data_IF_200863163967
#
_entry.id   IF_200863163967
#
_cell.length_a   1.000
_cell.length_b   1.000
_cell.length_c   1.000
_cell.angle_alpha   90.00
_cell.angle_beta   90.00
_cell.angle_gamma   90.00
#
_symmetry.space_group_name_H-M   'P 1'
#
loop_
_entity.id
_entity.type
_entity.pdbx_description
1 polymer ?
#
# COMPACT_ATOMS: atom_id res chain seq x y z
N UNK A 1 43.21 -65.95 3.70
CA UNK A 1 41.80 -65.70 4.73
C UNK A 1 41.56 -64.04 3.95
N UNK A 2 41.50 -63.60 2.93
CA UNK A 2 40.50 -64.26 2.31
C UNK A 2 39.11 -62.94 2.48
N UNK A 3 38.70 -62.36 1.71
CA UNK A 3 38.58 -61.54 0.00
C UNK A 3 38.11 -60.55 0.26
N UNK A 4 38.59 -59.87 -0.39
CA UNK A 4 38.66 -58.85 -1.81
C UNK A 4 37.16 -59.60 -2.56
N UNK A 5 36.34 -58.13 -2.95
CA UNK A 5 35.63 -58.26 -3.79
C UNK A 5 34.92 -56.96 -3.88
N UNK A 6 34.18 -56.38 -4.75
CA UNK A 6 34.79 -55.99 -6.05
C UNK A 6 33.80 -55.11 -6.99
N UNK A 7 33.82 -54.09 -8.11
CA UNK A 7 33.39 -53.43 -8.48
C UNK A 7 32.08 -53.89 -9.06
N UNK A 8 31.11 -52.59 -9.32
CA UNK A 8 29.94 -52.70 -10.59
C UNK A 8 29.60 -51.43 -10.80
N UNK A 9 30.22 -50.45 -11.71
CA UNK A 9 30.03 -49.39 -12.65
C UNK A 9 28.42 -50.10 -13.34
N UNK A 10 27.57 -49.43 -13.60
CA UNK A 10 26.66 -49.52 -14.52
C UNK A 10 25.93 -48.38 -15.07
N UNK A 11 26.72 -47.79 -16.25
CA UNK A 11 26.27 -46.80 -16.77
C UNK A 11 24.81 -47.67 -17.55
N UNK A 12 23.42 -47.41 -17.62
CA UNK A 12 22.53 -47.31 -18.67
C UNK A 12 21.90 -45.99 -19.40
N UNK A 13 22.91 -45.43 -20.59
CA UNK A 13 22.16 -44.65 -21.36
C UNK A 13 21.16 -45.39 -22.27
N UNK A 14 19.88 -44.48 -22.19
CA UNK A 14 18.75 -44.77 -22.99
C UNK A 14 18.48 -43.90 -24.25
N UNK A 15 18.86 -43.90 -25.13
CA UNK A 15 19.01 -42.83 -26.79
C UNK A 15 17.61 -43.94 -27.00
N UNK A 16 16.60 -42.43 -27.42
CA UNK A 16 15.48 -42.63 -28.22
C UNK A 16 15.16 -41.68 -29.00
N UNK A 17 15.57 -42.15 -29.90
CA UNK A 17 14.84 -41.57 -31.34
C UNK A 17 13.78 -42.12 -31.72
N UNK A 18 12.78 -41.26 -31.54
CA UNK A 18 11.27 -41.35 -32.51
C UNK A 18 10.86 -40.49 -33.20
N UNK A 19 11.50 -39.77 -34.69
CA UNK A 19 10.64 -38.73 -35.47
C UNK A 19 9.66 -39.19 -35.88
N UNK A 20 8.83 -37.71 -36.10
CA UNK A 20 7.98 -37.41 -37.37
C UNK A 20 6.74 -38.29 -37.27
N UNK A 21 5.74 -37.02 -36.98
CA UNK A 21 4.42 -37.25 -38.37
C UNK A 21 3.99 -35.39 -38.08
N UNK A 22 3.74 -34.99 -39.26
CA UNK A 22 3.14 -33.76 -39.17
C UNK A 22 1.88 -33.83 -39.57
N UNK A 23 0.85 -32.91 -38.97
CA UNK A 23 -0.35 -32.92 -39.06
C UNK A 23 -1.18 -31.42 -39.16
N UNK A 24 -1.26 -30.71 -39.73
CA UNK A 24 -1.91 -29.20 -40.05
C UNK A 24 -2.12 -28.45 -39.12
N UNK A 25 -2.40 -27.19 -39.81
CA UNK A 25 -2.26 -25.57 -38.71
C UNK A 25 -3.99 -25.61 -38.75
N UNK A 26 -4.00 -24.81 -37.96
CA UNK A 26 -5.04 -23.75 -37.10
C UNK A 26 -4.93 -22.63 -36.77
N UNK A 27 -5.42 -21.95 -38.33
CA UNK A 27 -5.74 -20.61 -37.95
C UNK A 27 -7.17 -20.21 -37.45
N UNK A 28 -6.79 -19.81 -36.44
CA UNK A 28 -8.22 -18.81 -35.48
C UNK A 28 -8.03 -17.40 -36.09
N UNK A 29 -8.98 -17.24 -36.62
CA UNK A 29 -9.55 -15.58 -37.56
C UNK A 29 -10.14 -15.06 -36.51
N UNK A 30 -10.05 -13.93 -36.67
CA UNK A 30 -10.76 -12.63 -35.93
C UNK A 30 -10.72 -12.60 -34.30
N UNK A 31 -11.55 -11.64 -33.63
CA UNK A 31 -12.12 -10.80 -33.82
C UNK A 31 -11.09 -8.68 -32.88
N UNK A 32 -10.77 -8.58 -33.89
CA UNK A 32 -10.72 -7.20 -33.75
C UNK A 32 -12.14 -6.53 -33.36
N UNK A 33 -12.25 -5.87 -32.43
CA UNK A 33 -13.16 -5.07 -31.71
C UNK A 33 -12.79 -3.55 -30.94
N UNK A 34 -12.91 -3.04 -32.70
CA UNK A 34 -12.59 -0.99 -32.36
C UNK A 34 -13.70 -1.28 -31.72
N UNK A 35 -13.61 -0.35 -30.33
CA UNK A 35 -14.37 0.51 -30.03
C UNK A 35 -13.49 1.91 -30.42
N UNK A 36 -14.56 2.81 -30.76
CA UNK A 36 -14.48 4.04 -31.08
C UNK A 36 -15.45 5.09 -30.08
N UNK A 37 -15.21 5.69 -29.12
CA UNK A 37 -15.92 6.87 -28.66
C UNK A 37 -15.10 7.31 -27.82
N UNK A 38 -15.41 8.30 -26.91
CA UNK A 38 -15.61 9.81 -27.44
C UNK A 38 -14.13 10.92 -26.72
N UNK A 39 -14.33 11.95 -27.47
CA UNK A 39 -13.40 12.93 -26.66
C UNK A 39 -14.48 13.53 -25.67
N UNK A 40 -14.18 14.15 -24.48
CA UNK A 40 -14.45 14.86 -23.65
C UNK A 40 -13.41 15.59 -23.06
N UNK A 41 -13.00 16.96 -23.93
CA UNK A 41 -12.07 17.85 -23.53
C UNK A 41 -12.90 18.92 -22.60
N UNK A 42 -12.49 18.36 -20.99
CA UNK A 42 -12.95 19.18 -20.18
C UNK A 42 -11.68 20.50 -20.36
N UNK A 43 -11.56 21.21 -20.68
CA UNK A 43 -11.03 22.61 -20.05
C UNK A 43 -11.23 22.97 -19.13
N UNK A 44 -10.62 22.64 -18.07
CA UNK A 44 -11.27 23.63 -16.46
C UNK A 44 -10.35 24.81 -16.68
N UNK A 45 -10.63 26.23 -17.26
CA UNK A 45 -10.11 27.18 -16.83
C UNK A 45 -9.96 27.75 -14.95
N UNK A 46 -9.20 27.22 -14.79
CA UNK A 46 -8.39 28.32 -13.16
C UNK A 46 -8.26 29.47 -13.62
N UNK A 47 -8.89 30.64 -13.77
CA UNK A 47 -9.35 32.29 -13.48
C UNK A 47 -8.80 32.38 -11.73
N UNK A 48 -7.92 32.02 -11.24
CA UNK A 48 -7.78 32.00 -9.89
C UNK A 48 -6.82 33.09 -9.33
N UNK A 49 -7.39 34.21 -9.22
CA UNK A 49 -6.55 35.72 -8.91
C UNK A 49 -5.65 35.94 -7.91
N UNK A 50 -4.07 36.06 -8.22
CA UNK A 50 -3.18 36.18 -7.31
C UNK A 50 -3.56 37.84 -7.10
N UNK A 51 -4.14 38.11 -5.73
CA UNK A 51 -4.08 39.39 -5.40
C UNK A 51 -2.64 39.66 -4.88
N UNK A 52 -1.81 40.77 -5.13
CA UNK A 52 -1.30 41.42 -4.37
C UNK A 52 -0.23 41.66 -4.07
N UNK A 53 1.19 41.26 -4.74
CA UNK A 53 2.36 41.30 -4.75
C UNK A 53 2.56 43.16 -4.46
N UNK A 54 2.29 43.93 -3.22
CA UNK A 54 3.20 45.40 -3.25
C UNK A 54 4.21 45.54 -2.57
N UNK A 55 5.39 45.21 -3.80
CA UNK A 55 6.36 45.47 -2.84
C UNK A 55 6.72 46.72 -3.51
N UNK A 56 6.69 48.29 -2.84
CA UNK A 56 6.92 49.06 -3.02
C UNK A 56 7.97 49.49 -2.00
N UNK A 57 9.59 49.88 -1.96
CA UNK A 57 10.55 49.96 -1.38
C UNK A 57 9.70 51.41 -0.40
N UNK A 58 11.41 51.77 0.64
CA UNK A 58 11.67 52.85 1.48
C UNK A 58 13.07 52.75 1.82
N UNK A 59 13.90 53.35 1.83
CA UNK A 59 15.11 53.79 2.40
C UNK A 59 14.76 54.60 3.15
N UNK A 60 15.28 54.36 4.74
CA UNK A 60 15.52 55.15 5.30
C UNK A 60 16.51 54.88 6.55
N UNK A 61 17.13 55.22 6.89
CA UNK A 61 18.49 55.52 8.38
C UNK A 61 18.43 55.03 9.48
N UNK A 62 19.63 54.72 10.02
CA UNK A 62 20.16 53.70 11.42
C UNK A 62 19.29 54.27 12.93
N UNK A 63 18.74 54.41 13.32
CA UNK A 63 18.14 54.96 14.51
C UNK A 63 17.84 54.00 15.98
N UNK A 64 18.49 53.90 16.88
CA UNK A 64 18.98 52.95 17.85
C UNK A 64 17.45 52.93 18.47
N UNK A 65 17.30 51.22 18.88
CA UNK A 65 16.54 50.69 20.31
C UNK A 65 15.65 49.43 19.89
N UNK A 66 15.95 48.34 20.76
CA UNK A 66 15.57 46.81 21.07
C UNK A 66 14.47 47.31 21.92
N UNK A 67 13.37 47.77 20.96
CA UNK A 67 12.03 47.22 22.04
C UNK A 67 11.16 46.07 21.76
N UNK A 68 10.65 45.25 22.44
CA UNK A 68 10.35 44.00 22.55
C UNK A 68 9.58 44.18 21.30
N UNK A 69 10.25 42.82 20.51
CA UNK A 69 9.31 42.27 19.34
C UNK A 69 8.61 41.54 19.49
N UNK A 70 6.95 42.08 20.11
CA UNK A 70 5.58 41.14 20.52
C UNK A 70 5.61 40.21 19.47
N UNK A 71 5.71 38.65 19.70
CA UNK A 71 6.11 37.60 18.93
C UNK A 71 3.97 37.87 18.59
N UNK A 72 3.53 37.74 17.65
CA UNK A 72 2.39 37.59 17.07
C UNK A 72 2.24 36.25 17.69
N UNK A 73 1.91 35.40 18.12
CA UNK A 73 2.09 34.12 17.88
C UNK A 73 0.75 33.35 16.75
N UNK A 74 1.32 32.69 15.98
CA UNK A 74 -0.12 32.75 15.02
C UNK A 74 -0.76 31.62 16.19
N UNK A 75 -1.83 32.43 15.68
CA UNK A 75 -3.35 31.83 16.23
C UNK A 75 -3.33 31.02 15.16
N UNK A 76 -3.33 29.55 15.68
CA UNK A 76 -3.77 28.78 14.74
C UNK A 76 -4.88 28.68 14.92
N UNK A 77 -6.05 29.42 13.73
CA UNK A 77 -7.31 28.82 13.61
C UNK A 77 -7.47 27.18 13.87
N UNK A 78 -8.30 26.71 14.59
CA UNK A 78 -8.47 25.50 14.61
C UNK A 78 -10.06 26.09 13.76
N UNK A 79 -9.37 25.03 12.65
CA UNK A 79 -10.21 24.43 11.35
C UNK A 79 -11.07 23.75 12.25
N UNK A 80 -12.68 24.40 12.02
CA UNK A 80 -13.98 23.36 12.52
C UNK A 80 -14.13 22.47 12.30
N UNK A 81 -14.04 21.85 13.53
CA UNK A 81 -13.88 20.10 13.27
C UNK A 81 -15.47 20.05 13.13
N UNK A 82 -15.56 19.74 11.33
CA UNK A 82 -17.24 19.69 11.18
C UNK A 82 -17.94 18.23 11.84
N UNK A 83 -18.92 18.33 12.45
CA UNK A 83 -19.80 17.15 13.33
C UNK A 83 -20.72 17.08 12.12
N UNK A 84 -21.23 15.94 12.13
CA UNK A 84 -22.28 15.23 11.23
C UNK A 84 -23.27 14.72 12.38
N UNK A 85 -24.49 15.06 12.66
CA UNK A 85 -25.54 14.45 12.54
C UNK A 85 -25.42 12.68 13.13
N UNK A 86 -26.59 12.11 13.99
CA UNK A 86 -26.84 11.11 14.05
C UNK A 86 -27.80 10.60 12.64
N UNK A 87 -28.48 11.63 12.36
CA UNK A 87 -29.18 11.25 11.45
C UNK A 87 -28.45 11.08 9.94
N UNK A 88 -27.27 11.86 9.86
CA UNK A 88 -26.20 11.48 8.88
C UNK A 88 -26.35 10.30 8.32
N UNK A 89 -25.38 9.86 9.76
CA UNK A 89 -24.42 8.55 9.81
C UNK A 89 -25.79 7.51 9.58
N UNK A 90 -27.17 7.38 10.51
CA UNK A 90 -28.02 6.57 9.64
C UNK A 90 -28.66 7.05 8.21
N UNK A 91 -28.83 8.06 7.61
CA UNK A 91 -29.27 7.91 6.74
C UNK A 91 -28.19 7.35 5.58
N UNK A 92 -26.68 7.08 6.07
CA UNK A 92 -25.58 6.75 4.94
C UNK A 92 -25.52 5.10 5.76
N UNK A 93 -25.61 4.62 6.46
CA UNK A 93 -26.03 3.29 7.18
C UNK A 93 -27.18 2.83 6.21
N UNK A 94 -28.03 2.88 5.93
CA UNK A 94 -29.34 3.02 5.44
C UNK A 94 -29.29 2.58 3.69
N UNK A 95 -28.07 3.31 3.05
CA UNK A 95 -27.41 3.87 1.56
C UNK A 95 -27.01 2.47 1.16
N UNK A 96 -27.44 2.65 -0.21
CA UNK A 96 -26.85 1.32 -0.98
C UNK A 96 -25.45 1.70 -0.71
N UNK A 97 -25.02 2.67 -0.03
CA UNK A 97 -22.67 2.83 -0.05
C UNK A 97 -22.70 2.46 1.09
N UNK A 98 -23.37 1.84 1.76
CA UNK A 98 -22.80 1.63 3.12
C UNK A 98 -21.54 1.05 3.76
N UNK A 99 -21.25 -0.14 2.43
CA UNK A 99 -19.93 -0.76 2.11
C UNK A 99 -18.76 0.28 1.26
N UNK A 100 -19.34 1.34 0.94
CA UNK A 100 -18.52 2.05 0.10
C UNK A 100 -18.00 2.88 1.39
N UNK A 101 -17.56 3.06 2.47
CA UNK A 101 -17.44 4.49 3.40
C UNK A 101 -15.47 4.28 3.51
N UNK A 102 -15.20 3.04 3.13
CA UNK A 102 -13.41 3.27 2.66
C UNK A 102 -12.93 3.92 1.65
N UNK A 103 -13.74 3.59 0.10
CA UNK A 103 -13.71 4.27 -0.57
C UNK A 103 -14.36 5.51 -0.97
N UNK A 104 -15.02 5.71 -0.15
CA UNK A 104 -15.59 7.21 0.35
C UNK A 104 -14.23 8.45 0.58
N UNK A 105 -13.85 7.31 1.41
CA UNK A 105 -13.11 8.28 3.14
C UNK A 105 -11.60 8.26 1.84
N UNK A 106 -11.20 7.74 0.77
CA UNK A 106 -9.94 7.37 0.45
C UNK A 106 -9.92 8.44 -0.72
N UNK A 107 -11.38 8.54 -1.46
CA UNK A 107 -11.77 9.56 -2.49
C UNK A 107 -11.56 10.98 -1.98
N UNK A 108 -12.01 11.48 -0.65
CA UNK A 108 -11.75 12.57 -0.23
C UNK A 108 -10.76 12.82 0.56
N UNK A 109 -9.74 11.96 0.86
CA UNK A 109 -8.74 12.22 1.52
C UNK A 109 -9.12 12.78 3.08
N UNK A 110 -10.60 11.45 3.87
CA UNK A 110 -11.21 11.88 4.90
C UNK A 110 -10.86 10.48 6.08
N UNK A 111 -11.15 10.94 6.87
CA UNK A 111 -11.34 9.56 7.64
C UNK A 111 -12.75 8.79 7.65
N UNK A 112 -12.60 7.75 7.76
CA UNK A 112 -14.19 6.52 7.47
C UNK A 112 -14.94 7.16 8.30
N UNK A 113 -15.33 7.79 9.39
CA UNK A 113 -16.11 8.61 10.44
C UNK A 113 -16.85 9.53 9.56
N UNK A 114 -15.79 10.72 9.23
CA UNK A 114 -15.86 11.91 8.83
C UNK A 114 -16.97 12.04 7.11
N UNK A 115 -15.80 10.78 6.66
CA UNK A 115 -16.69 10.27 5.28
C UNK A 115 -17.91 9.70 5.06
N UNK A 116 -18.56 9.21 6.28
CA UNK A 116 -20.06 8.25 6.30
C UNK A 116 -20.55 9.82 6.68
N UNK A 117 -20.45 10.34 7.34
CA UNK A 117 -21.31 11.59 8.05
C UNK A 117 -21.34 12.44 6.51
N UNK A 118 -20.29 12.53 5.58
CA UNK A 118 -20.64 13.84 4.92
C UNK A 118 -21.68 13.19 3.80
N UNK A 119 -21.10 11.68 3.62
CA UNK A 119 -22.37 10.47 2.60
C UNK A 119 -23.49 11.04 2.87
N UNK A 120 -23.82 10.63 3.89
CA UNK A 120 -25.25 10.65 4.68
C UNK A 120 -25.87 12.04 4.41
N UNK A 121 -25.38 12.97 4.59
CA UNK A 121 -25.58 14.66 4.68
C UNK A 121 -25.90 14.88 3.06
N UNK A 122 -24.83 14.29 2.22
CA UNK A 122 -24.83 14.29 0.85
C UNK A 122 -26.64 13.94 -0.27
N UNK A 123 -26.72 12.64 0.61
CA UNK A 123 -27.67 12.03 0.52
C UNK A 123 -29.38 12.06 0.94
N UNK A 124 -29.11 12.80 1.99
CA UNK A 124 -30.41 13.39 2.49
C UNK A 124 -30.77 14.55 2.03
N UNK A 125 -29.69 15.24 1.54
CA UNK A 125 -29.66 16.53 0.50
C UNK A 125 -29.78 16.01 -1.15
N UNK A 126 -29.85 14.78 -1.44
CA UNK A 126 -29.94 14.27 -2.73
C UNK A 126 -29.03 14.76 -3.86
N UNK A 127 -27.83 15.18 -3.25
CA UNK A 127 -26.76 15.33 -4.08
C UNK A 127 -26.14 14.24 -4.12
N UNK A 128 -24.87 13.80 -5.20
CA UNK A 128 -24.43 12.83 -6.12
C UNK A 128 -23.67 12.53 -5.39
N UNK A 129 -22.92 11.32 -4.88
CA UNK A 129 -21.29 10.98 -4.76
C UNK A 129 -20.79 10.84 -5.95
N UNK A 130 -19.22 10.84 -5.55
CA UNK A 130 -18.39 10.23 -6.80
C UNK A 130 -18.20 9.30 -7.51
N UNK A 131 -19.21 8.26 -7.36
CA UNK A 131 -19.52 7.09 -8.10
C UNK A 131 -20.85 6.11 -7.26
N UNK A 132 -21.39 5.80 -8.48
CA UNK A 132 -23.16 5.53 -8.35
C UNK A 132 -22.85 4.12 -7.65
N UNK A 133 -24.07 3.67 -6.83
CA UNK A 133 -23.91 2.59 -5.76
C UNK A 133 -22.97 0.99 -5.91
N UNK A 134 -22.17 1.01 -5.51
CA UNK A 134 -21.52 -0.46 -5.72
C UNK A 134 -20.53 0.00 -7.02
N UNK A 135 -20.43 0.96 -7.66
CA UNK A 135 -19.17 1.18 -8.29
C UNK A 135 -18.27 1.24 -7.90
N UNK A 136 -18.06 1.24 -6.81
CA UNK A 136 -16.56 1.77 -5.88
C UNK A 136 -15.80 0.49 -6.12
N UNK A 137 -15.89 -0.81 -6.05
CA UNK A 137 -15.15 -1.87 -6.07
C UNK A 137 -14.20 -1.92 -7.28
N UNK A 138 -14.94 -1.38 -9.10
CA UNK A 138 -14.79 -1.45 -9.85
C UNK A 138 -13.58 0.06 -10.28
N UNK A 139 -13.85 1.30 -9.15
CA UNK A 139 -13.31 2.32 -9.49
C UNK A 139 -11.76 2.39 -9.64
N UNK A 140 -11.06 3.14 -10.36
CA UNK A 140 -9.49 2.87 -10.53
C UNK A 140 -9.01 3.80 -9.46
N UNK A 141 -8.40 3.56 -8.51
CA UNK A 141 -7.05 4.41 -7.36
C UNK A 141 -6.03 4.21 -7.90
N UNK A 142 -5.66 5.31 -7.62
CA UNK A 142 -4.30 5.58 -7.44
C UNK A 142 -3.32 4.68 -6.47
N UNK A 143 -1.97 4.45 -6.27
CA UNK A 143 -1.30 3.71 -5.34
C UNK A 143 -0.79 4.31 -3.71
N UNK A 144 -1.28 5.80 -3.87
CA UNK A 144 -1.29 6.65 -2.82
C UNK A 144 -2.69 6.35 -2.06
N UNK A 145 -3.63 6.34 -3.11
CA UNK A 145 -5.16 6.19 -2.39
C UNK A 145 -5.32 4.19 -1.32
N UNK A 146 -4.43 3.73 -2.83
CA UNK A 146 -4.84 2.15 -2.20
C UNK A 146 -3.75 2.47 -0.84
N UNK A 147 -2.66 2.64 -0.58
CA UNK A 147 -2.04 2.87 0.83
C UNK A 147 -2.78 3.64 1.76
N UNK A 148 -3.15 4.85 1.03
CA UNK A 148 -4.01 5.21 2.28
C UNK A 148 -5.28 4.90 2.92
N UNK A 149 -6.02 3.54 1.98
CA UNK A 149 -7.04 2.75 2.31
C UNK A 149 -6.16 1.61 3.44
N UNK A 150 -5.46 1.07 3.18
CA UNK A 150 -4.73 0.68 3.86
C UNK A 150 -4.08 1.15 5.81
N UNK A 151 -4.00 2.33 5.41
CA UNK A 151 -4.15 3.33 6.65
C UNK A 151 -5.00 3.31 7.50
N UNK A 152 -6.60 3.50 6.33
CA UNK A 152 -7.54 3.77 6.67
C UNK A 152 -8.34 2.57 7.20
N UNK A 153 -8.20 1.37 7.06
CA UNK A 153 -8.91 0.29 7.23
C UNK A 153 -8.95 -0.10 8.75
N UNK A 154 -7.28 0.03 9.61
CA UNK A 154 -6.69 -0.10 10.49
C UNK A 154 -7.09 0.68 11.92
N UNK A 155 -8.51 1.57 11.80
CA UNK A 155 -8.52 2.29 12.83
C UNK A 155 -9.12 1.43 13.90
N UNK A 156 -9.67 0.36 14.12
CA UNK A 156 -10.13 -0.64 14.57
C UNK A 156 -9.71 -1.85 15.09
N UNK A 157 -8.60 -1.70 15.21
CA UNK A 157 -7.21 -2.74 15.67
C UNK A 157 -6.91 -3.85 14.80
N UNK A 158 -7.38 -3.87 14.63
CA UNK A 158 -6.98 -5.03 12.91
C UNK A 158 -5.85 -3.87 11.90
N UNK A 159 -4.80 -5.11 11.25
CA UNK A 159 -4.54 -4.59 10.25
C UNK A 159 -3.67 -3.56 9.86
N UNK A 160 -3.91 -2.55 10.39
CA UNK A 160 -2.81 -0.99 10.07
C UNK A 160 -1.10 -1.10 11.35
N UNK A 161 -2.19 -1.92 12.51
CA UNK A 161 -0.87 -2.04 13.26
C UNK A 161 0.09 -3.42 12.66
N UNK A 162 -0.54 -4.19 12.29
CA UNK A 162 0.30 -5.88 12.23
C UNK A 162 1.62 -5.53 11.06
N UNK A 163 2.12 -4.50 11.50
CA UNK A 163 3.45 -4.34 10.71
C UNK A 163 3.91 -5.82 9.82
N UNK A 164 3.84 -6.96 11.16
CA UNK A 164 4.15 -7.93 10.75
C UNK A 164 3.73 -8.97 9.48
N UNK A 165 1.45 -8.68 9.31
CA UNK A 165 0.96 -8.71 8.31
C UNK A 165 1.83 -8.86 6.93
N UNK A 166 1.56 -7.21 7.30
CA UNK A 166 2.22 -6.68 5.92
C UNK A 166 3.68 -7.11 5.33
N UNK A 167 4.57 -7.34 6.41
CA UNK A 167 5.96 -7.90 5.91
C UNK A 167 5.68 -9.12 6.11
N UNK A 168 4.82 -10.13 5.98
CA UNK A 168 4.67 -11.34 5.72
C UNK A 168 4.05 -11.42 4.41
N UNK A 169 3.17 -10.67 4.24
CA UNK A 169 2.40 -10.74 2.64
C UNK A 169 3.13 -10.07 1.64
N UNK A 170 4.45 -8.96 1.93
CA UNK A 170 5.11 -8.45 1.20
C UNK A 170 6.29 -9.44 0.87
N UNK A 171 6.67 -10.57 1.93
CA UNK A 171 7.62 -11.72 1.61
C UNK A 171 6.96 -12.38 0.52
N UNK A 172 5.62 -13.22 0.77
CA UNK A 172 4.84 -14.21 0.41
C UNK A 172 4.26 -13.96 -1.49
N UNK A 173 4.51 -12.27 -1.49
CA UNK A 173 4.14 -11.51 -2.73
C UNK A 173 5.64 -11.35 -3.84
N UNK A 174 6.33 -11.39 -2.78
CA UNK A 174 7.75 -11.42 -3.32
C UNK A 174 7.45 -9.99 -3.80
N UNK A 175 6.78 -9.22 -3.12
CA UNK A 175 7.09 -7.93 -3.61
C UNK A 175 8.19 -6.54 -3.11
N UNK A 176 9.34 -5.96 -3.61
CA UNK A 176 10.03 -5.30 -3.41
C UNK A 176 10.58 -4.36 -2.35
N UNK A 177 9.28 -3.63 -1.73
CA UNK A 177 8.74 -3.33 -0.31
C UNK A 177 7.76 -3.64 -0.23
N UNK A 178 7.86 -3.42 1.62
CA UNK A 178 6.37 -3.45 2.30
C UNK A 178 5.43 -2.27 2.18
N UNK A 179 5.82 -1.45 0.97
CA UNK A 179 4.75 0.00 0.78
C UNK A 179 4.33 -0.48 0.09
N UNK A 180 4.79 -1.41 -1.15
CA UNK A 180 3.77 -2.32 -2.25
C UNK A 180 3.11 -3.16 -2.03
N UNK A 181 3.46 -4.07 -0.66
CA UNK A 181 2.26 -4.41 -0.57
C UNK A 181 1.03 -4.42 0.27
N UNK A 182 1.72 -2.82 1.06
CA UNK A 182 0.52 -2.68 1.62
C UNK A 182 -0.91 -1.60 1.05
N UNK A 183 0.22 -1.11 -0.17
CA UNK A 183 -0.79 -0.32 -1.61
C UNK A 183 -1.22 -1.41 -2.02
N UNK A 184 -0.77 -2.64 -1.80
CA UNK A 184 -1.84 -4.34 -2.77
C UNK A 184 -2.94 -4.78 -1.57
N UNK A 185 -2.93 -4.89 -0.88
CA UNK A 185 -3.59 -4.72 0.74
C UNK A 185 -4.79 -3.86 0.17
N UNK A 186 -4.58 -2.33 0.56
CA UNK A 186 -6.09 -1.61 0.22
C UNK A 186 -6.37 -1.31 -1.07
N UNK A 187 -5.80 -2.12 -2.03
CA UNK A 187 -6.29 -2.32 -3.53
C UNK A 187 -7.27 -3.23 -3.29
N UNK A 188 -7.47 -4.67 -2.63
CA UNK A 188 -8.05 -5.40 -2.16
C UNK A 188 -8.70 -5.17 -1.08
N UNK A 189 -8.81 -4.29 -0.38
CA UNK A 189 -10.01 -3.31 0.96
C UNK A 189 -11.19 -2.68 -0.27
N UNK A 190 -10.02 -1.84 -1.02
CA UNK A 190 -11.13 -1.00 -2.10
C UNK A 190 -12.20 -2.44 -2.69
N UNK A 191 -11.81 -3.06 -3.44
CA UNK A 191 -12.51 -4.23 -4.17
C UNK A 191 -13.62 -4.56 -3.11
N UNK A 192 -13.54 -4.26 -1.88
CA UNK A 192 -14.15 -5.51 -0.78
C UNK A 192 -13.67 -6.95 -1.17
N UNK A 193 -12.43 -7.00 -1.29
CA UNK A 193 -11.96 -8.20 -1.14
C UNK A 193 -11.85 -8.73 0.23
N UNK A 194 -11.10 -10.15 0.46
CA UNK A 194 -10.55 -10.42 1.50
C UNK A 194 -9.02 -10.32 1.55
N UNK A 195 -8.63 -9.63 2.57
CA UNK A 195 -7.00 -9.97 2.74
C UNK A 195 -6.43 -11.02 3.41
N UNK A 196 -5.55 -11.98 2.55
CA UNK A 196 -5.02 -13.00 2.51
C UNK A 196 -4.30 -12.77 3.71
N UNK A 197 -4.17 -14.09 4.80
CA UNK A 197 -3.08 -14.15 6.00
C UNK A 197 -1.81 -14.23 5.59
N UNK A 198 -1.17 -13.75 6.33
CA UNK A 198 0.36 -13.76 6.11
C UNK A 198 0.56 -15.58 6.62
N UNK A 199 1.63 -15.78 5.54
CA UNK A 199 2.57 -17.36 6.26
C UNK A 199 2.70 -17.49 7.38
N UNK A 200 2.89 -18.66 7.70
CA UNK A 200 3.35 -19.22 9.33
C UNK A 200 4.53 -19.52 9.34
N UNK A 201 4.50 -19.79 8.11
CA UNK A 201 5.95 -20.27 8.13
C UNK A 201 7.16 -19.50 6.71
N UNK A 202 8.01 -19.71 6.85
CA UNK A 202 8.83 -19.21 5.48
C UNK A 202 10.31 -20.02 5.27
N UNK A 203 10.86 -20.00 4.33
CA UNK A 203 11.97 -20.83 3.73
C UNK A 203 13.14 -19.77 4.83
N UNK A 204 14.20 -20.10 4.64
CA UNK A 204 15.76 -19.12 5.09
C UNK A 204 15.65 -18.28 3.87
N UNK A 205 15.54 -18.27 2.49
CA UNK A 205 16.03 -16.91 1.36
C UNK A 205 14.56 -16.24 2.35
N UNK A 206 13.28 -16.24 2.38
CA UNK A 206 12.19 -15.70 2.91
C UNK A 206 12.74 -14.91 3.79
N UNK A 207 12.70 -15.46 5.44
CA UNK A 207 13.23 -15.11 6.07
C UNK A 207 14.34 -14.17 6.22
N UNK A 208 15.85 -14.41 5.17
CA UNK A 208 16.42 -13.33 5.14
C UNK A 208 16.15 -12.10 4.26
N UNK A 209 15.45 -12.05 3.09
CA UNK A 209 14.64 -11.49 2.83
C UNK A 209 13.74 -10.55 3.14
N UNK A 210 13.02 -11.04 4.55
CA UNK A 210 12.31 -10.16 5.42
C UNK A 210 13.07 -8.75 6.29
N UNK A 211 14.68 -9.67 6.65
CA UNK A 211 14.90 -8.44 7.10
C UNK A 211 15.69 -7.54 6.09
N UNK A 212 15.91 -7.50 4.92
CA UNK A 212 16.34 -6.87 3.84
C UNK A 212 15.02 -5.68 3.44
N UNK A 213 13.91 -6.01 3.79
CA UNK A 213 12.47 -5.35 3.53
C UNK A 213 12.05 -4.38 4.29
N UNK A 214 12.79 -4.47 5.60
CA UNK A 214 12.37 -3.69 7.12
C UNK A 214 13.43 -2.34 6.65
N UNK A 215 14.68 -2.67 5.66
CA UNK A 215 15.74 -1.58 5.35
C UNK A 215 16.88 -2.18 6.13
N UNK A 216 17.01 -3.22 6.93
CA UNK A 216 18.41 -3.86 7.56
C UNK A 216 19.18 -4.29 6.50
N UNK A 217 21.20 -4.03 6.53
CA UNK A 217 21.40 -3.94 5.82
C UNK A 217 22.85 -4.71 6.18
N UNK A 218 23.91 -5.09 5.15
CA UNK A 218 24.84 -5.65 5.80
C UNK A 218 25.57 -5.36 7.45
N UNK A 219 25.72 -4.11 7.50
CA UNK A 219 26.07 -3.52 8.79
C UNK A 219 25.19 -4.37 9.81
N UNK A 220 24.26 -3.99 9.50
CA UNK A 220 23.37 -4.39 11.26
C UNK A 220 22.92 -5.81 11.59
N UNK A 221 23.30 -6.92 10.45
CA UNK A 221 23.12 -8.24 10.06
C UNK A 221 24.73 -8.44 10.53
N UNK A 222 26.13 -7.67 10.58
CA UNK A 222 27.15 -8.07 10.94
C UNK A 222 27.05 -7.80 12.64
N UNK A 223 26.42 -6.92 12.83
CA UNK A 223 25.89 -6.33 14.22
C UNK A 223 25.25 -7.97 15.29
N UNK A 224 24.17 -8.15 14.30
CA UNK A 224 23.79 -9.04 14.77
C UNK A 224 24.61 -10.81 15.06
N UNK A 225 25.29 -10.86 13.77
CA UNK A 225 26.26 -11.92 13.44
C UNK A 225 27.12 -11.82 14.91
N UNK A 226 27.52 -10.81 15.18
CA UNK A 226 28.60 -10.83 16.18
C UNK A 226 28.04 -11.43 17.47
N UNK A 227 26.78 -10.69 18.03
CA UNK A 227 25.70 -10.78 19.17
C UNK A 227 25.49 -12.16 19.56
N UNK A 228 25.31 -12.80 18.64
CA UNK A 228 24.64 -13.80 18.44
C UNK A 228 25.87 -14.94 18.16
N UNK A 229 26.86 -14.71 18.00
CA UNK A 229 28.20 -15.31 17.41
C UNK A 229 27.80 -16.47 16.55
N UNK A 230 27.22 -15.76 15.62
CA UNK A 230 26.79 -16.47 14.08
C UNK A 230 27.54 -15.64 12.85
N UNK A 231 27.48 -16.26 11.98
CA UNK A 231 27.44 -16.05 10.39
C UNK A 231 27.04 -14.93 9.60
N UNK A 232 27.13 -14.18 9.30
CA UNK A 232 26.23 -12.66 8.76
C UNK A 232 24.93 -13.14 7.92
N UNK A 233 25.13 -14.41 7.45
CA UNK A 233 23.64 -15.12 6.71
C UNK A 233 22.70 -16.04 7.82
N UNK A 234 23.45 -16.68 8.70
CA UNK A 234 22.10 -17.08 9.76
C UNK A 234 21.69 -16.20 10.62
N UNK A 235 22.42 -14.69 10.50
CA UNK A 235 22.11 -13.82 11.85
C UNK A 235 20.72 -13.05 10.98
N UNK A 236 21.41 -12.87 9.38
CA UNK A 236 20.30 -12.29 8.55
C UNK A 236 18.92 -13.08 8.76
N UNK A 237 18.75 -14.27 8.60
CA UNK A 237 17.78 -15.51 8.54
C UNK A 237 16.96 -15.28 10.30
N UNK A 238 17.68 -15.84 11.45
CA UNK A 238 16.91 -15.44 12.62
C UNK A 238 16.90 -14.22 12.82
N UNK A 239 17.00 -13.02 12.42
CA UNK A 239 16.39 -11.90 12.57
C UNK A 239 15.31 -11.41 11.40
N UNK A 240 15.19 -11.98 10.45
CA UNK A 240 14.09 -12.23 9.38
C UNK A 240 12.88 -12.86 10.14
N UNK A 241 12.72 -14.26 10.83
CA UNK A 241 12.32 -15.11 11.33
C UNK A 241 11.42 -14.15 12.56
N UNK A 242 12.73 -13.65 13.05
CA UNK A 242 12.02 -12.73 14.43
C UNK A 242 11.08 -11.87 13.54
N UNK A 243 11.25 -10.71 13.36
CA UNK A 243 10.61 -9.27 12.49
C UNK A 243 9.27 -9.87 11.92
N UNK A 244 9.19 -11.46 11.55
CA UNK A 244 7.84 -11.84 11.03
C UNK A 244 7.28 -12.34 11.92
N UNK A 245 7.54 -12.73 12.97
CA UNK A 245 6.86 -13.50 14.07
C UNK A 245 6.45 -12.14 14.84
N UNK A 246 7.09 -10.79 14.98
CA UNK A 246 6.45 -9.46 15.43
C UNK A 246 7.76 -9.38 16.84
N UNK A 247 8.76 -9.58 16.56
CA UNK A 247 9.56 -9.46 18.07
C UNK A 247 10.90 -8.75 17.19
N UNK A 248 11.33 -7.84 18.38
CA UNK A 248 12.14 -6.33 18.22
C UNK A 248 13.69 -7.54 17.65
N UNK A 249 14.50 -6.83 17.05
CA UNK A 249 15.92 -7.05 17.30
C UNK A 249 16.86 -6.05 17.94
N UNK A 250 17.93 -7.14 19.05
CA UNK A 250 19.16 -6.07 19.49
C UNK A 250 19.85 -5.71 18.80
N UNK A 251 19.33 -4.43 18.57
CA UNK A 251 20.73 -3.70 17.37
C UNK A 251 20.13 -2.15 18.40
#
# INVERSE_FOLDING_TARGET
MNDTNDFHDATTTTKGLGTDRAGAPRRSTGSAFRRVAATAVVTCALAGSVAGLGALGVLAAPGSSPAAQAASEPTTASVPKVTYTAADLAAFAASPYADDALNLAVVWGLDTTTAKGKAGAALTAGTALPFEPGAATTATYTDEQRSAAFFAAGTEGTFAQDFTQALGLAVAWGSDDVSTAKAKVGGLLLAHEQVPAAPTSYTDDQDARAFGLVGYGDAEAAQLAGLWQSDTRSAMVRAGAALLAGDDLPL
#
